data_IF_282766903024
#
_entry.id   IF_282766903024
#
_cell.length_a   1.000
_cell.length_b   1.000
_cell.length_c   1.000
_cell.angle_alpha   90.00
_cell.angle_beta   90.00
_cell.angle_gamma   90.00
#
_symmetry.space_group_name_H-M   'P 1'
#
loop_
_entity.id
_entity.type
_entity.pdbx_description
1 polymer ?
#
# COMPACT_ATOMS: atom_id res chain seq x y z
N UNK A 1 14.88 6.46 8.66
CA UNK A 1 13.62 6.13 8.73
C UNK A 1 12.86 7.20 10.25
N UNK A 2 11.91 7.63 10.74
CA UNK A 2 12.00 8.38 12.15
C UNK A 2 10.39 7.99 12.29
N UNK A 3 9.99 7.28 13.61
CA UNK A 3 8.65 7.70 13.97
C UNK A 3 8.46 8.10 15.17
N UNK A 4 7.19 9.13 15.09
CA UNK A 4 6.61 9.85 16.00
C UNK A 4 5.86 9.64 16.62
N UNK A 5 5.71 9.49 18.33
CA UNK A 5 3.85 9.10 19.00
C UNK A 5 3.07 10.33 18.94
N UNK A 6 2.24 10.41 18.58
CA UNK A 6 0.80 11.37 18.64
C UNK A 6 0.48 11.23 19.95
N UNK A 7 -0.53 12.08 20.50
CA UNK A 7 -0.78 11.85 21.53
C UNK A 7 -2.16 11.11 21.54
N UNK A 8 -2.93 10.58 20.32
CA UNK A 8 -4.07 9.94 20.24
C UNK A 8 -4.59 9.73 18.74
N UNK A 9 -5.35 8.98 18.30
CA UNK A 9 -5.25 8.47 17.17
C UNK A 9 -5.77 9.63 16.19
N UNK A 10 -6.53 10.26 16.71
CA UNK A 10 -7.13 11.90 15.32
C UNK A 10 -5.75 12.83 15.51
N UNK A 11 -4.68 13.01 16.57
CA UNK A 11 -3.37 13.74 16.19
C UNK A 11 -2.40 12.52 15.49
N UNK A 12 -2.44 11.42 14.89
CA UNK A 12 -2.09 10.55 14.28
C UNK A 12 -2.00 11.05 13.18
N UNK A 13 -3.28 10.63 12.54
CA UNK A 13 -4.01 11.05 11.23
C UNK A 13 -3.70 12.28 10.95
N UNK A 14 -3.90 13.39 11.41
CA UNK A 14 -3.31 14.76 11.09
C UNK A 14 -2.27 15.06 10.89
N UNK A 15 -1.32 14.30 11.75
CA UNK A 15 0.81 14.45 11.41
C UNK A 15 0.30 13.55 9.97
N UNK A 16 0.05 12.16 10.00
CA UNK A 16 0.20 11.03 8.77
C UNK A 16 -0.32 12.30 7.73
N UNK A 17 -0.78 13.10 7.84
CA UNK A 17 -1.72 14.04 6.51
C UNK A 17 -0.99 14.77 5.94
N UNK A 18 0.00 15.50 6.89
CA UNK A 18 0.65 16.60 6.93
C UNK A 18 1.77 16.74 6.29
N UNK A 19 2.31 14.64 6.39
CA UNK A 19 3.81 14.35 6.37
C UNK A 19 4.04 13.51 5.27
N UNK A 20 2.44 13.75 4.74
CA UNK A 20 2.43 12.86 3.00
C UNK A 20 2.69 14.07 2.03
N UNK A 21 2.69 15.33 2.01
CA UNK A 21 2.86 16.47 0.93
C UNK A 21 4.60 16.82 1.43
N UNK A 22 4.97 16.65 2.86
CA UNK A 22 6.30 17.17 3.07
C UNK A 22 7.33 15.48 2.36
N UNK A 23 7.41 14.21 2.26
CA UNK A 23 8.09 13.37 2.35
C UNK A 23 8.42 13.44 0.70
N UNK A 24 7.93 13.86 -0.93
CA UNK A 24 8.70 14.16 -1.99
C UNK A 24 9.37 15.00 -1.74
N UNK A 25 9.13 16.06 -1.16
CA UNK A 25 10.50 17.51 -0.72
C UNK A 25 11.11 16.56 0.13
N UNK A 26 11.36 16.02 0.84
CA UNK A 26 12.45 15.10 2.06
C UNK A 26 12.83 14.42 0.90
N UNK A 27 12.35 13.36 -0.01
CA UNK A 27 12.94 12.91 -0.44
C UNK A 27 13.98 13.59 -1.67
N UNK A 28 13.59 14.79 -2.44
CA UNK A 28 14.82 15.40 -3.33
C UNK A 28 15.59 16.46 -2.37
N UNK A 29 15.33 16.32 -1.01
CA UNK A 29 16.26 17.12 -0.58
C UNK A 29 17.63 16.42 0.55
N UNK A 30 16.98 15.17 0.58
CA UNK A 30 17.84 14.00 0.68
C UNK A 30 18.26 12.99 0.04
N UNK A 31 18.57 13.98 -1.70
CA UNK A 31 19.14 12.55 -2.71
C UNK A 31 20.50 12.98 -2.25
N UNK A 32 20.47 11.52 -2.19
CA UNK A 32 21.82 10.55 -2.10
C UNK A 32 22.35 9.17 -3.14
N UNK A 33 21.55 9.10 -4.33
CA UNK A 33 21.41 7.86 -4.66
C UNK A 33 21.77 7.99 -6.47
N UNK A 34 23.18 8.62 -6.83
CA UNK A 34 23.19 8.91 -7.82
C UNK A 34 24.06 8.12 -8.86
N UNK A 35 23.99 6.49 -7.86
CA UNK A 35 24.98 5.55 -8.80
C UNK A 35 24.12 4.01 -8.76
N UNK A 36 23.80 3.45 -9.76
CA UNK A 36 23.05 2.18 -9.76
C UNK A 36 23.75 1.58 -10.85
N UNK A 37 24.20 0.23 -10.38
CA UNK A 37 24.64 -0.96 -10.77
C UNK A 37 26.11 -0.41 -11.63
N UNK A 38 26.88 0.21 -11.19
CA UNK A 38 27.86 0.97 -11.18
C UNK A 38 27.96 1.74 -12.37
N UNK A 39 26.92 2.73 -12.93
CA UNK A 39 26.82 3.72 -13.45
C UNK A 39 25.93 4.83 -13.14
N UNK A 40 26.11 6.27 -13.66
CA UNK A 40 25.39 7.22 -13.03
C UNK A 40 24.04 7.37 -13.75
N UNK A 41 23.28 7.39 -13.05
CA UNK A 41 21.47 7.38 -12.96
C UNK A 41 21.27 8.49 -13.39
N UNK A 42 20.39 8.83 -14.49
CA UNK A 42 19.33 10.04 -14.78
C UNK A 42 18.45 10.71 -13.47
N UNK A 43 18.70 10.07 -12.34
CA UNK A 43 17.97 10.57 -10.66
C UNK A 43 18.91 10.23 -9.87
N UNK A 44 18.65 11.22 -8.68
CA UNK A 44 19.20 11.40 -7.49
C UNK A 44 18.95 10.72 -6.45
N UNK A 45 17.78 10.00 -6.20
CA UNK A 45 16.83 9.26 -5.65
C UNK A 45 16.46 7.36 -6.18
N UNK A 46 16.48 6.91 -4.74
CA UNK A 46 16.09 5.65 -4.86
C UNK A 46 15.19 5.08 -5.16
N UNK A 47 13.94 5.84 -4.63
CA UNK A 47 12.31 5.55 -5.01
C UNK A 47 11.79 4.63 -5.76
N UNK A 48 12.14 4.72 -6.87
CA UNK A 48 11.81 3.97 -8.43
C UNK A 48 12.24 2.76 -8.19
N UNK A 49 13.78 2.50 -7.70
CA UNK A 49 14.40 1.35 -7.41
C UNK A 49 14.20 0.24 -6.44
N UNK A 50 13.57 1.20 -5.11
CA UNK A 50 12.83 0.17 -4.08
C UNK A 50 11.79 -0.29 -4.56
N UNK A 51 10.87 0.80 -5.18
CA UNK A 51 8.93 0.55 -5.33
C UNK A 51 9.34 -1.12 -6.55
N UNK A 52 10.37 -0.59 -7.44
CA UNK A 52 10.46 -1.41 -8.35
C UNK A 52 10.52 -3.12 -8.00
N UNK A 53 11.77 -3.13 -7.05
CA UNK A 53 12.06 -4.30 -6.22
C UNK A 53 11.89 -5.30 -5.53
N UNK A 54 10.33 -4.95 -5.05
CA UNK A 54 9.68 -5.43 -4.98
C UNK A 54 7.78 -5.41 -5.04
N UNK A 55 7.72 -4.79 -5.91
CA UNK A 55 6.59 -5.20 -7.09
C UNK A 55 6.04 -6.37 -7.25
N UNK A 56 4.99 -7.19 -6.67
CA UNK A 56 4.91 -8.36 -7.18
C UNK A 56 3.38 -8.27 -7.88
N UNK A 57 3.39 -7.20 -8.20
CA UNK A 57 1.57 -7.56 -9.21
C UNK A 57 2.19 -8.06 -10.77
N UNK A 58 1.24 -8.84 -10.83
CA UNK A 58 1.02 -9.28 -12.27
C UNK A 58 0.74 -9.13 -13.36
N UNK A 59 1.49 -9.10 -14.67
CA UNK A 59 1.25 -8.36 -15.87
C UNK A 59 -0.45 -7.77 -15.94
N UNK A 60 -1.21 -8.76 -15.80
CA UNK A 60 -2.36 -7.86 -15.80
C UNK A 60 -3.22 -7.07 -15.09
N UNK A 61 -2.76 -6.67 -13.61
CA UNK A 61 -2.51 -5.72 -12.08
C UNK A 61 -1.86 -4.91 -12.99
N UNK A 62 -0.86 -4.87 -13.67
CA UNK A 62 -0.15 -3.25 -13.95
C UNK A 62 -0.88 -3.52 -15.57
N UNK A 63 -1.88 -3.62 -15.69
CA UNK A 63 -2.93 -3.55 -17.29
C UNK A 63 -1.97 -4.01 -17.99
N UNK A 64 -1.04 -4.83 -18.01
CA UNK A 64 -0.39 -5.23 -19.50
C UNK A 64 -0.86 -7.11 -19.95
N UNK A 65 -0.97 -7.16 -21.03
CA UNK A 65 -1.37 -8.63 -21.67
C UNK A 65 -0.28 -9.77 -20.92
N UNK A 66 -1.52 -10.72 -20.27
CA UNK A 66 -0.86 -11.96 -19.64
C UNK A 66 0.75 -12.27 -20.20
N UNK A 67 1.35 -12.41 -19.34
CA UNK A 67 2.96 -13.03 -20.28
C UNK A 67 2.45 -14.05 -20.91
N UNK A 68 3.52 -14.49 -21.76
CA UNK A 68 3.15 -15.77 -23.16
C UNK A 68 3.41 -17.12 -22.09
N UNK A 69 4.41 -17.14 -20.94
CA UNK A 69 4.11 -18.06 -20.22
C UNK A 69 3.58 -17.48 -18.52
N UNK A 70 2.30 -17.99 -18.67
CA UNK A 70 1.58 -17.77 -17.42
C UNK A 70 2.28 -19.05 -16.28
N UNK A 71 3.23 -18.38 -15.47
CA UNK A 71 3.77 -19.40 -14.60
C UNK A 71 2.68 -19.24 -13.49
N UNK A 72 1.50 -19.37 -13.07
CA UNK A 72 0.90 -20.05 -12.11
C UNK A 72 -0.44 -20.52 -13.05
N UNK A 73 -0.99 -21.56 -12.70
CA UNK A 73 -2.25 -22.14 -13.27
C UNK A 73 -3.50 -21.21 -12.66
N UNK A 74 -4.41 -21.86 -13.75
CA UNK A 74 -5.80 -21.19 -13.29
C UNK A 74 -6.33 -21.52 -11.94
N UNK A 75 -5.94 -22.81 -11.41
CA UNK A 75 -6.56 -23.08 -9.80
C UNK A 75 -5.09 -22.13 -9.10
N UNK A 76 -4.10 -22.19 -8.94
CA UNK A 76 -3.01 -20.60 -8.71
C UNK A 76 -3.67 -19.54 -8.10
N UNK A 77 -4.23 -18.93 -9.59
CA UNK A 77 -4.79 -17.53 -9.62
C UNK A 77 -6.02 -17.46 -8.74
N UNK A 78 -6.82 -18.34 -8.54
CA UNK A 78 -8.31 -18.53 -7.55
C UNK A 78 -7.56 -17.77 -5.82
N UNK A 79 -6.69 -17.86 -5.56
CA UNK A 79 -6.19 -18.09 -4.18
C UNK A 79 -5.14 -16.12 -4.11
N UNK A 80 -5.07 -15.57 -5.33
CA UNK A 80 -4.69 -14.46 -5.01
C UNK A 80 -5.61 -13.57 -4.84
N UNK A 81 -5.63 -12.19 -4.51
CA UNK A 81 -6.09 -11.23 -4.25
C UNK A 81 -6.76 -10.47 -5.44
N UNK A 82 -7.71 -10.63 -5.66
CA UNK A 82 -8.57 -9.85 -6.73
C UNK A 82 -8.17 -11.13 -8.33
N UNK A 83 -7.89 -11.95 -7.94
CA UNK A 83 -7.31 -13.22 -8.71
C UNK A 83 -5.99 -12.93 -9.42
N UNK A 84 -5.45 -11.81 -9.33
CA UNK A 84 -4.12 -11.23 -9.69
C UNK A 84 -4.91 -11.04 -11.05
N UNK A 85 -5.88 -10.37 -11.05
CA UNK A 85 -5.94 -9.52 -12.62
C UNK A 85 -6.98 -7.63 -12.12
N UNK A 86 -7.09 -7.73 -11.05
CA UNK A 86 -7.70 -6.49 -10.53
C UNK A 86 -6.79 -5.76 -11.04
N UNK A 87 -6.55 -4.56 -11.57
CA UNK A 87 -5.42 -3.14 -12.39
C UNK A 87 -5.21 -2.66 -10.54
N UNK A 88 -4.15 -3.04 -10.57
CA UNK A 88 -3.50 -1.61 -9.08
C UNK A 88 -2.13 -0.90 -9.76
N UNK A 89 -2.78 0.49 -9.15
CA UNK A 89 -2.23 1.48 -10.34
C UNK A 89 -0.77 1.40 -9.76
N UNK A 90 -0.29 0.86 -8.32
CA UNK A 90 0.74 1.05 -7.58
C UNK A 90 1.30 -0.01 -7.53
N UNK A 91 2.82 -0.07 -6.79
CA UNK A 91 3.70 -1.34 -6.27
C UNK A 91 3.09 -0.78 -4.78
N UNK A 92 3.47 -2.23 -3.88
CA UNK A 92 3.05 -2.27 -2.67
C UNK A 92 3.67 -1.32 -1.63
N UNK A 93 4.91 -1.01 -2.41
CA UNK A 93 6.09 -0.59 -2.12
C UNK A 93 5.81 0.96 -2.92
N UNK A 94 4.71 1.80 -2.57
CA UNK A 94 5.11 3.57 -3.09
C UNK A 94 4.08 4.01 -2.33
N UNK A 95 4.14 5.82 -2.76
CA UNK A 95 3.53 6.29 -1.80
C UNK A 95 2.50 6.62 -1.19
N UNK A 96 2.23 6.93 -0.23
CA UNK A 96 0.89 7.11 0.22
C UNK A 96 -0.34 6.85 -0.57
N UNK A 97 -1.57 6.21 -0.44
CA UNK A 97 -2.55 6.65 -1.47
C UNK A 97 -3.71 7.08 -0.59
N UNK A 98 -3.91 7.64 0.41
CA UNK A 98 -4.92 8.46 1.33
C UNK A 98 -4.85 8.79 2.50
N UNK A 99 -5.02 9.98 2.42
CA UNK A 99 -5.35 10.71 4.03
C UNK A 99 -6.66 10.11 4.69
N UNK A 100 -5.87 10.02 5.96
CA UNK A 100 -6.79 9.61 7.26
C UNK A 100 -7.59 10.76 8.34
N UNK A 101 -7.04 11.68 7.74
CA UNK A 101 -7.66 12.47 9.22
C UNK A 101 -8.91 12.98 8.74
N UNK A 102 -9.65 12.83 10.15
CA UNK A 102 -10.86 13.31 9.87
C UNK A 102 -11.60 14.73 9.68
N UNK A 103 -11.64 15.13 8.76
CA UNK A 103 -11.76 16.87 8.17
C UNK A 103 -13.23 16.87 7.56
N UNK A 104 -14.06 16.14 7.78
CA UNK A 104 -15.26 15.82 6.83
C UNK A 104 -15.16 15.69 5.33
N UNK A 105 -15.69 16.50 4.67
CA UNK A 105 -16.06 16.40 2.95
C UNK A 105 -14.62 15.99 2.17
N UNK A 106 -14.05 17.06 3.14
CA UNK A 106 -11.92 16.94 2.11
C UNK A 106 -11.86 16.21 1.83
N UNK A 107 -11.84 14.80 2.25
CA UNK A 107 -11.52 13.37 1.96
C UNK A 107 -11.82 13.43 0.12
N UNK A 108 -13.15 13.71 -0.13
CA UNK A 108 -13.52 13.80 -1.04
C UNK A 108 -13.30 14.49 -2.20
N UNK A 109 -12.06 15.64 -1.67
CA UNK A 109 -11.81 16.79 -2.80
C UNK A 109 -10.14 16.25 -2.63
N UNK A 110 -9.18 15.18 -1.46
CA UNK A 110 -8.07 14.91 -1.89
C UNK A 110 -8.01 13.36 -2.04
N UNK A 111 -8.69 12.83 -1.66
CA UNK A 111 -8.17 11.17 -2.37
C UNK A 111 -9.40 11.29 -3.22
N UNK A 112 -7.78 11.50 -4.32
CA UNK A 112 -8.48 12.39 -5.67
C UNK A 112 -8.05 11.40 -6.85
N UNK A 113 -6.68 9.80 -6.16
CA UNK A 113 -6.28 9.34 -7.11
C UNK A 113 -7.27 7.60 -6.77
N UNK A 114 -6.96 6.85 -7.75
CA UNK A 114 -7.00 5.43 -7.83
C UNK A 114 -6.93 4.44 -6.85
N UNK A 115 -7.41 3.73 -5.81
CA UNK A 115 -6.65 3.26 -4.97
C UNK A 115 -7.84 2.17 -4.45
N UNK A 116 -7.73 1.32 -5.00
CA UNK A 116 -8.39 0.40 -5.04
C UNK A 116 -8.73 -0.82 -3.87
N UNK A 117 -9.79 -0.78 -3.38
CA UNK A 117 -9.68 -1.47 -1.92
C UNK A 117 -10.55 -2.67 -1.86
N UNK A 118 -10.15 -3.47 -0.64
CA UNK A 118 -11.26 -5.22 -0.55
C UNK A 118 -12.57 -4.97 -0.18
N UNK A 119 -13.15 -4.75 -0.88
CA UNK A 119 -15.08 -4.65 -0.32
C UNK A 119 -15.20 -5.68 0.93
N UNK A 120 -14.58 -6.67 1.06
CA UNK A 120 -14.75 -7.66 2.31
C UNK A 120 -14.61 -6.65 3.50
N UNK A 121 -12.63 -6.44 3.51
CA UNK A 121 -12.23 -6.31 4.38
C UNK A 121 -13.03 -4.40 4.74
N UNK A 122 -13.62 -3.55 3.60
CA UNK A 122 -14.49 -2.02 4.30
C UNK A 122 -15.74 -2.66 4.76
N UNK A 123 -16.31 -3.95 4.73
CA UNK A 123 -17.33 -4.34 5.49
C UNK A 123 -16.89 -4.29 6.85
N UNK A 124 -16.15 -5.45 6.70
CA UNK A 124 -16.01 -5.75 8.23
C UNK A 124 -15.53 -4.80 9.06
N UNK A 125 -14.41 -4.05 8.57
CA UNK A 125 -13.99 -2.83 9.17
C UNK A 125 -15.32 -1.50 9.89
N UNK A 126 -16.14 -1.62 8.58
CA UNK A 126 -17.11 -0.55 9.24
C UNK A 126 -17.97 -0.88 9.86
N UNK A 127 -18.01 -2.49 10.04
CA UNK A 127 -19.14 -3.37 10.67
C UNK A 127 -18.80 -2.85 12.23
N UNK A 128 -17.94 -3.56 12.41
CA UNK A 128 -17.01 -3.23 13.88
C UNK A 128 -16.72 -1.96 14.01
N UNK A 129 -17.47 -0.87 13.47
CA UNK A 129 -17.20 0.44 14.34
C UNK A 129 -16.00 1.40 13.90
N UNK A 130 -15.33 1.31 12.92
CA UNK A 130 -14.30 1.78 12.51
C UNK A 130 -15.13 2.79 11.20
N UNK A 131 -14.47 4.53 11.25
CA UNK A 131 -14.61 5.20 10.88
C UNK A 131 -14.24 4.89 9.19
N UNK A 132 -15.15 5.58 8.26
CA UNK A 132 -14.95 5.92 6.49
C UNK A 132 -13.49 5.84 6.40
N UNK A 133 -13.00 6.59 6.51
CA UNK A 133 -11.49 7.20 6.20
C UNK A 133 -10.25 6.15 6.49
N UNK A 134 -10.75 5.77 7.69
CA UNK A 134 -9.56 4.84 8.38
C UNK A 134 -10.03 3.39 7.79
N UNK A 135 -11.05 3.04 7.62
CA UNK A 135 -11.72 1.65 7.01
C UNK A 135 -11.47 1.72 5.70
N UNK A 136 -11.45 2.81 4.89
CA UNK A 136 -10.85 2.66 3.66
C UNK A 136 -9.45 2.51 3.28
N UNK A 137 -8.70 3.00 4.18
CA UNK A 137 -7.17 2.76 3.72
C UNK A 137 -6.78 1.49 3.97
N UNK A 138 -7.61 0.92 5.23
CA UNK A 138 -6.49 -0.34 5.96
C UNK A 138 -7.31 -1.26 4.63
N UNK A 139 -8.40 -0.97 4.25
CA UNK A 139 -9.26 -2.34 3.14
C UNK A 139 -8.12 -1.97 1.79
N UNK A 140 -7.63 -1.13 1.58
CA UNK A 140 -6.62 -0.56 -0.23
C UNK A 140 -5.54 -1.61 0.46
N UNK A 141 -5.03 -1.88 1.70
CA UNK A 141 -3.97 -2.32 2.29
C UNK A 141 -4.29 -4.72 1.78
N UNK A 142 -5.46 -4.56 1.96
CA UNK A 142 -5.97 -5.88 1.96
C UNK A 142 -6.02 -6.64 0.49
N UNK A 143 -5.94 -5.26 -0.77
CA UNK A 143 -6.02 -5.77 -1.96
C UNK A 143 -4.80 -6.57 -2.38
N UNK A 144 -4.04 -6.81 -1.98
CA UNK A 144 -2.43 -7.33 -1.53
C UNK A 144 -2.43 -8.88 -0.81
N UNK A 145 -1.63 -9.61 -1.54
CA UNK A 145 -1.32 -11.16 -1.09
C UNK A 145 -0.15 -10.79 0.09
N UNK A 146 -0.48 -11.14 0.99
CA UNK A 146 0.58 -11.79 2.30
C UNK A 146 1.61 -12.99 1.46
N UNK A 147 3.18 -12.03 1.45
CA UNK A 147 4.25 -12.83 0.17
C UNK A 147 5.01 -13.65 1.39
N UNK A 148 4.41 -13.41 2.96
CA UNK A 148 5.95 -14.32 3.52
C UNK A 148 4.95 -14.96 4.83
N UNK A 149 4.59 -15.98 4.96
CA UNK A 149 4.03 -16.35 5.81
C UNK A 149 4.94 -17.79 6.74
N UNK A 150 5.05 -17.53 7.75
CA UNK A 150 5.69 -18.88 8.66
C UNK A 150 4.69 -20.03 9.23
N UNK A 151 5.25 -20.98 9.04
CA UNK A 151 4.42 -22.63 9.31
C UNK A 151 3.57 -22.09 10.57
N UNK A 152 4.63 -21.59 11.63
CA UNK A 152 3.97 -21.90 12.90
C UNK A 152 3.20 -20.42 13.03
N UNK A 153 3.06 -19.55 12.62
CA UNK A 153 2.21 -18.64 12.22
C UNK A 153 1.06 -18.47 11.61
N UNK A 154 -0.08 -19.39 10.87
CA UNK A 154 -0.84 -19.49 10.05
C UNK A 154 -1.84 -19.45 11.19
N UNK A 155 -2.11 -20.21 12.27
CA UNK A 155 -2.77 -19.88 13.31
C UNK A 155 -2.32 -19.60 14.38
N UNK A 156 -3.44 -18.56 15.01
CA UNK A 156 -2.85 -17.19 16.07
C UNK A 156 -4.70 -17.61 16.84
N UNK A 157 -4.33 -17.06 18.02
CA UNK A 157 -5.48 -16.89 18.86
C UNK A 157 -5.70 -15.00 18.92
N UNK A 158 -6.69 -14.36 18.10
CA UNK A 158 -7.06 -13.23 17.95
C UNK A 158 -7.13 -12.18 18.91
N UNK A 159 -8.12 -13.00 19.96
CA UNK A 159 -8.75 -12.62 21.48
C UNK A 159 -7.53 -11.91 22.16
N UNK A 160 -6.54 -13.05 22.30
CA UNK A 160 -5.39 -12.16 22.89
C UNK A 160 -5.60 -13.30 24.57
N UNK A 161 -4.15 -14.00 24.28
CA UNK A 161 -3.74 -14.30 25.84
C UNK A 161 -2.28 -14.28 25.76
N UNK A 162 -1.63 -12.47 25.76
CA UNK A 162 -0.13 -12.68 26.40
C UNK A 162 -0.43 -11.50 27.26
#
# INVERSE_FOLDING_TARGET
QVTFQARNIDESRHLYDHLAVLSPILLALTAATPVLKGRLADTDVRWATISGSVDDRTPEERGEPPAAHAYLSDRQRTHLAGGGTVPLPKSRYDSISRYLANCGECHRKYNDIDAPIDEEALKMLKSSGIDDALARHVAHLFVRDPLVIHEGRVELDDEGGA
#
